data_IF_404616430201
#
_entry.id   IF_404616430201
#
_cell.length_a   1.000
_cell.length_b   1.000
_cell.length_c   1.000
_cell.angle_alpha   90.00
_cell.angle_beta   90.00
_cell.angle_gamma   90.00
#
_symmetry.space_group_name_H-M   'P 1'
#
loop_
_entity.id
_entity.type
_entity.pdbx_description
1 polymer ?
#
# COMPACT_ATOMS: atom_id res chain seq x y z
N UNK A 1 28.14 -0.10 0.30
CA UNK A 1 26.62 -0.22 0.70
C UNK A 1 26.21 1.04 0.17
N UNK A 2 25.39 0.45 -0.40
CA UNK A 2 24.51 1.92 -2.03
C UNK A 2 24.07 2.92 -0.99
N UNK A 3 23.70 4.02 -1.59
CA UNK A 3 23.51 5.19 -0.70
C UNK A 3 21.12 5.05 -0.91
N UNK A 4 20.96 4.16 -1.68
CA UNK A 4 19.65 3.80 -1.52
C UNK A 4 19.11 2.84 -0.32
N UNK A 5 20.48 1.91 0.35
CA UNK A 5 19.62 1.12 1.05
C UNK A 5 19.51 2.41 2.56
N UNK A 6 21.01 2.89 2.48
CA UNK A 6 20.33 4.01 3.63
C UNK A 6 19.35 4.73 3.84
N UNK A 7 18.56 5.39 2.51
CA UNK A 7 17.07 5.87 2.98
C UNK A 7 16.11 5.35 3.23
N UNK A 8 16.41 3.66 3.12
CA UNK A 8 14.98 2.34 2.83
C UNK A 8 15.21 2.31 4.62
N UNK A 9 16.22 2.17 5.22
CA UNK A 9 16.42 1.99 6.92
C UNK A 9 15.62 3.08 6.89
N UNK A 10 14.54 3.22 7.64
CA UNK A 10 13.68 3.96 8.56
C UNK A 10 13.35 3.98 10.01
N UNK A 11 13.51 4.60 11.43
CA UNK A 11 12.90 3.91 12.46
C UNK A 11 11.87 3.75 12.82
N UNK A 12 11.37 2.51 13.28
CA UNK A 12 10.21 2.20 13.02
C UNK A 12 9.29 3.43 13.91
N UNK A 13 7.92 3.65 13.69
CA UNK A 13 6.72 4.09 14.28
C UNK A 13 6.43 3.59 16.23
N UNK A 14 6.56 4.37 16.43
CA UNK A 14 6.40 4.14 18.26
C UNK A 14 4.84 3.72 17.82
N UNK A 15 4.49 2.59 18.14
CA UNK A 15 2.52 2.06 18.42
C UNK A 15 2.29 2.17 20.10
N UNK A 16 0.83 2.23 19.69
CA UNK A 16 0.46 1.93 21.22
C UNK A 16 0.17 0.27 21.12
N UNK A 17 -0.21 0.09 22.90
CA UNK A 17 0.10 -1.06 22.82
C UNK A 17 -1.44 -1.84 21.70
N UNK A 18 -2.25 -1.17 22.04
CA UNK A 18 -3.79 -1.42 21.11
C UNK A 18 -3.26 -1.69 19.74
N UNK A 19 -2.46 -0.75 19.49
CA UNK A 19 -2.30 -1.18 17.70
C UNK A 19 -0.50 -2.00 17.42
N UNK A 20 -0.39 -2.67 18.60
CA UNK A 20 0.41 -3.56 18.53
C UNK A 20 -0.20 -4.71 18.32
N UNK A 21 -1.17 -5.08 19.08
CA UNK A 21 -1.86 -6.21 19.11
C UNK A 21 -2.81 -6.46 18.05
N UNK A 22 -3.42 -5.56 17.54
CA UNK A 22 -4.15 -5.64 16.27
C UNK A 22 -3.44 -5.63 14.82
N UNK A 23 -1.84 -5.22 15.29
CA UNK A 23 -0.81 -5.78 13.96
C UNK A 23 -0.23 -7.46 13.92
N UNK A 24 0.06 -7.46 15.32
CA UNK A 24 -0.29 -9.22 15.34
C UNK A 24 -1.22 -9.70 15.40
N UNK A 25 -2.87 -10.10 15.65
CA UNK A 25 -3.62 -10.34 15.42
C UNK A 25 -3.78 -10.05 13.40
N UNK A 26 -3.60 -9.16 13.04
CA UNK A 26 -3.44 -8.96 11.40
C UNK A 26 -2.24 -9.96 10.66
N UNK A 27 -1.30 -9.78 11.37
CA UNK A 27 -0.09 -10.99 10.87
C UNK A 27 -0.55 -12.00 10.66
N UNK A 28 -0.75 -12.39 11.75
CA UNK A 28 -1.47 -14.26 12.21
C UNK A 28 -2.69 -14.62 11.49
N UNK A 29 -2.98 -13.24 10.91
CA UNK A 29 -4.49 -14.10 9.85
C UNK A 29 -3.77 -13.87 8.76
N UNK A 30 -2.45 -12.84 8.13
CA UNK A 30 -2.24 -13.17 7.19
C UNK A 30 -1.39 -14.14 6.52
N UNK A 31 -0.45 -14.32 7.47
CA UNK A 31 0.32 -15.67 7.80
C UNK A 31 -0.32 -17.39 7.46
N UNK A 32 -1.53 -17.69 8.15
CA UNK A 32 -2.00 -18.24 8.11
C UNK A 32 -3.35 -18.49 6.92
N UNK A 33 -3.92 -17.27 6.39
CA UNK A 33 -4.14 -17.60 4.43
C UNK A 33 -2.74 -17.57 3.73
N UNK A 34 -1.80 -17.82 3.85
CA UNK A 34 -1.01 -17.47 2.92
C UNK A 34 -0.56 -16.51 2.33
N UNK A 35 -0.73 -15.36 2.29
CA UNK A 35 -0.74 -13.88 1.96
C UNK A 35 0.44 -13.21 2.04
N UNK A 36 1.10 -13.36 2.74
CA UNK A 36 2.16 -12.56 3.25
C UNK A 36 2.99 -13.83 3.94
N UNK A 37 4.50 -13.75 3.79
CA UNK A 37 5.63 -14.55 4.28
C UNK A 37 6.63 -13.42 4.91
N UNK A 38 7.16 -14.10 5.87
CA UNK A 38 8.14 -13.97 6.51
C UNK A 38 9.36 -13.77 5.78
N UNK A 39 10.09 -12.25 5.42
CA UNK A 39 11.16 -11.09 4.89
C UNK A 39 12.20 -11.63 4.86
N UNK A 40 13.28 -12.39 4.46
CA UNK A 40 14.90 -12.02 4.62
C UNK A 40 15.36 -10.74 4.12
N UNK A 41 14.37 -9.93 3.11
CA UNK A 41 14.58 -8.25 2.57
C UNK A 41 15.39 -7.51 3.67
N UNK A 42 16.50 -6.87 2.89
CA UNK A 42 17.46 -6.15 3.72
C UNK A 42 16.60 -4.56 3.71
N UNK A 43 15.43 -4.28 2.85
CA UNK A 43 14.89 -3.05 2.69
C UNK A 43 13.31 -3.53 3.58
N UNK A 44 12.93 -2.44 4.17
CA UNK A 44 11.73 -2.41 5.01
C UNK A 44 11.02 -0.94 4.66
N UNK A 45 9.44 -1.25 4.56
CA UNK A 45 8.61 0.00 4.66
C UNK A 45 8.27 0.20 6.11
N UNK A 46 7.73 1.39 6.67
CA UNK A 46 7.22 1.15 7.41
C UNK A 46 5.65 1.12 7.68
N UNK A 47 5.30 1.02 8.84
CA UNK A 47 3.68 0.82 8.96
C UNK A 47 2.96 1.73 10.20
N UNK A 48 1.91 1.95 10.28
CA UNK A 48 1.03 2.34 10.74
C UNK A 48 -0.13 2.45 10.91
N UNK A 49 -0.79 2.28 11.62
CA UNK A 49 -2.49 2.65 12.12
C UNK A 49 -3.06 4.49 12.19
N UNK A 50 -3.92 4.38 11.34
CA UNK A 50 -4.82 5.37 11.10
C UNK A 50 -6.44 5.29 11.67
N UNK A 51 -6.53 5.68 13.16
CA UNK A 51 -7.70 5.53 13.03
C UNK A 51 -8.98 6.31 11.74
N UNK A 52 -9.72 5.22 11.89
CA UNK A 52 -10.89 5.60 10.98
C UNK A 52 -11.89 6.84 12.18
N UNK A 53 -12.99 7.34 11.13
CA UNK A 53 -14.20 7.68 11.93
C UNK A 53 -15.29 7.00 12.87
N UNK A 54 -15.68 5.57 12.02
CA UNK A 54 -15.66 4.19 12.96
C UNK A 54 -15.26 3.95 13.94
N UNK A 55 -13.94 4.73 14.56
CA UNK A 55 -13.16 3.82 15.23
C UNK A 55 -12.50 2.94 15.22
N UNK A 56 -12.42 2.05 13.73
CA UNK A 56 -11.66 0.86 13.22
C UNK A 56 -10.10 1.98 13.13
N UNK A 57 -9.37 0.57 12.88
CA UNK A 57 -7.81 0.63 12.60
C UNK A 57 -7.61 0.85 11.16
N UNK A 58 -7.06 1.38 10.61
CA UNK A 58 -6.42 1.09 9.24
C UNK A 58 -4.86 0.76 9.16
N UNK A 59 -4.30 -0.02 8.86
CA UNK A 59 -2.85 -0.29 8.45
C UNK A 59 -2.71 0.57 7.34
N UNK A 60 -1.40 1.34 7.69
CA UNK A 60 -0.93 1.73 6.61
C UNK A 60 0.38 1.76 6.32
N UNK A 61 0.98 1.31 4.61
CA UNK A 61 2.50 1.49 4.85
C UNK A 61 3.12 2.51 4.06
N UNK A 62 4.34 3.07 4.72
CA UNK A 62 4.81 4.09 4.66
C UNK A 62 5.52 3.93 3.06
N UNK A 63 5.43 3.79 1.70
CA UNK A 63 5.99 4.19 0.82
C UNK A 63 6.56 5.15 -0.11
N UNK A 64 6.17 5.87 0.67
CA UNK A 64 7.27 7.44 0.06
C UNK A 64 8.54 7.16 -0.17
N UNK A 65 9.60 6.84 0.69
CA UNK A 65 10.71 6.40 0.06
C UNK A 65 11.04 5.65 -0.84
N UNK A 66 10.24 4.25 -0.89
CA UNK A 66 10.47 3.37 -2.22
C UNK A 66 10.11 4.06 -3.15
N UNK A 67 9.10 4.48 -3.56
CA UNK A 67 8.80 5.57 -4.38
C UNK A 67 9.86 7.02 -4.84
N UNK A 68 10.68 7.21 -3.70
CA UNK A 68 12.01 8.04 -4.54
C UNK A 68 12.79 7.13 -5.11
N UNK A 69 13.00 6.06 -5.01
CA UNK A 69 14.11 5.34 -5.22
C UNK A 69 13.82 3.96 -6.66
N UNK A 70 12.20 4.37 -6.55
CA UNK A 70 11.77 3.47 -8.15
C UNK A 70 12.05 3.84 -9.21
N UNK A 71 12.33 3.11 -10.02
CA UNK A 71 12.10 3.96 -11.33
C UNK A 71 10.76 3.86 -11.99
N UNK A 72 10.52 5.78 -12.37
CA UNK A 72 8.73 5.55 -12.31
C UNK A 72 8.63 5.06 -14.15
N UNK A 73 7.62 4.39 -14.01
CA UNK A 73 7.07 4.14 -15.74
C UNK A 73 6.21 5.61 -15.72
N UNK A 74 6.73 6.20 -17.14
CA UNK A 74 6.53 7.58 -17.89
C UNK A 74 5.25 7.28 -18.80
N UNK A 75 4.37 6.43 -18.55
CA UNK A 75 3.47 6.18 -19.49
C UNK A 75 2.56 7.27 -19.13
N UNK A 76 1.75 8.50 -20.10
CA UNK A 76 0.97 8.88 -19.40
C UNK A 76 -0.39 8.34 -19.11
N UNK A 77 -1.01 9.04 -18.51
CA UNK A 77 -2.41 8.68 -18.23
C UNK A 77 -3.29 9.40 -18.95
N UNK A 78 -4.27 8.57 -19.46
CA UNK A 78 -5.29 9.19 -20.44
C UNK A 78 -5.99 10.52 -19.73
N UNK A 79 -6.24 11.33 -20.47
CA UNK A 79 -6.87 12.80 -20.22
C UNK A 79 -8.33 12.83 -19.79
N UNK A 80 -8.68 13.43 -18.47
CA UNK A 80 -10.32 13.02 -17.81
C UNK A 80 -11.02 13.38 -19.09
N UNK A 81 -11.08 14.26 -20.23
CA UNK A 81 -11.83 14.65 -20.94
C UNK A 81 -12.09 13.42 -22.16
N UNK A 82 -10.63 12.93 -22.35
CA UNK A 82 -10.80 11.80 -23.30
C UNK A 82 -11.90 10.74 -22.63
N UNK A 83 -11.57 9.98 -21.59
CA UNK A 83 -12.09 9.32 -21.11
C UNK A 83 -14.17 9.50 -21.04
N UNK A 84 -14.14 10.80 -20.55
CA UNK A 84 -15.36 11.07 -20.69
C UNK A 84 -15.74 11.34 -21.68
N UNK A 85 -15.68 11.56 -22.90
CA UNK A 85 -15.87 11.38 -24.54
C UNK A 85 -16.10 10.18 -24.90
N UNK A 86 -15.22 8.84 -24.46
CA UNK A 86 -15.56 7.74 -24.78
C UNK A 86 -16.92 6.82 -24.10
N UNK A 87 -17.05 7.71 -22.77
CA UNK A 87 -18.28 7.10 -22.44
C UNK A 87 -19.90 7.42 -22.52
N UNK A 88 -19.31 9.05 -23.53
CA UNK A 88 -21.00 9.39 -24.27
C UNK A 88 -21.77 8.74 -24.64
N UNK A 89 -21.09 7.75 -25.88
CA UNK A 89 -21.81 6.86 -26.31
C UNK A 89 -22.28 5.51 -25.81
N UNK A 90 -21.35 5.24 -24.80
CA UNK A 90 -21.49 4.23 -23.70
C UNK A 90 -23.06 3.27 -23.26
N UNK A 91 -23.72 2.31 -23.44
CA UNK A 91 -24.66 2.60 -22.93
C UNK A 91 -24.70 1.56 -21.70
N UNK A 92 -23.95 0.53 -21.60
CA UNK A 92 -23.77 -0.17 -20.89
C UNK A 92 -22.24 0.31 -19.63
N UNK A 93 -21.94 0.69 -18.60
CA UNK A 93 -21.19 0.79 -17.52
C UNK A 93 -20.49 -0.54 -16.65
N UNK A 94 -19.37 -0.59 -16.68
CA UNK A 94 -18.60 -1.71 -15.31
C UNK A 94 -18.05 -1.14 -14.75
N UNK A 95 -17.82 -1.13 -13.31
CA UNK A 95 -16.60 -0.87 -12.35
C UNK A 95 -15.96 -1.80 -12.08
N UNK A 96 -15.18 -1.67 -11.82
CA UNK A 96 -14.09 -2.69 -11.50
C UNK A 96 -13.34 -2.42 -10.13
N UNK A 97 -13.22 -2.59 -9.11
CA UNK A 97 -12.42 -2.46 -8.13
C UNK A 97 -11.51 -3.42 -7.77
N UNK A 98 -10.02 -3.60 -7.29
CA UNK A 98 -8.98 -4.19 -7.10
C UNK A 98 -9.19 -4.58 -6.05
N UNK A 99 -9.73 -5.59 -4.67
CA UNK A 99 -9.56 -5.56 -3.74
C UNK A 99 -8.04 -5.71 -3.19
N UNK A 100 -7.33 -4.85 -2.48
CA UNK A 100 -6.07 -5.41 -1.88
C UNK A 100 -4.82 -4.98 -3.34
N UNK A 101 -5.64 -3.83 -3.98
CA UNK A 101 -4.83 -3.38 -5.46
C UNK A 101 -3.30 -3.46 -5.46
N UNK A 102 -2.77 -2.44 -4.38
CA UNK A 102 -1.14 -2.03 -4.10
C UNK A 102 -0.46 -3.21 -3.18
N UNK A 103 -1.02 -4.43 -2.48
CA UNK A 103 -0.66 -5.78 -2.11
C UNK A 103 -0.31 -6.76 -3.79
N UNK A 104 -0.65 -6.67 -4.15
CA UNK A 104 -0.55 -7.32 -5.55
C UNK A 104 0.41 -7.53 -6.53
N UNK A 105 0.53 -5.98 -6.06
CA UNK A 105 2.01 -5.69 -6.74
C UNK A 105 3.57 -5.75 -6.35
#
# INVERSE_FOLDING_TARGET
MDEASKKLNAKAYIMTLKEEKALNQWLDKQLKAGLIVESKSRYAVLCFYIPKKDGSLQLVQDYRKLNQVTIKDKMPLPLIREVIDKLKEAKYFNKLDLIWGYNNV
#
